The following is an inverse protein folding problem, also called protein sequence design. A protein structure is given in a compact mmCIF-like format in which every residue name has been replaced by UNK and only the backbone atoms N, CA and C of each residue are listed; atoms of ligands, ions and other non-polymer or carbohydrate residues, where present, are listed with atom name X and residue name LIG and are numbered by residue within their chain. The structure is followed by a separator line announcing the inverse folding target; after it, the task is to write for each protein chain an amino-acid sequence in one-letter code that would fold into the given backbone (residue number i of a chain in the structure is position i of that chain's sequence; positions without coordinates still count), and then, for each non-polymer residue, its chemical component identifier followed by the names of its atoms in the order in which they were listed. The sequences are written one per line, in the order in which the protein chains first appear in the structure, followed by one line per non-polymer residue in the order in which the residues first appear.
data_IF_769760620619
#
_entry.id   IF_769760620619
#
_cell.length_a   1.000
_cell.length_b   1.000
_cell.length_c   1.000
_cell.angle_alpha   90.00
_cell.angle_beta   90.00
_cell.angle_gamma   90.00
#
_symmetry.space_group_name_H-M   'P 1'
#
loop_
_entity.id
_entity.type
_entity.pdbx_description
1 polymer ?
#
# COMPACT_ATOMS: atom_id res chain seq x y z
N UNK A 1 8.36 -11.78 -19.89
CA UNK A 1 8.20 -12.56 -18.54
C UNK A 1 6.52 -12.47 -18.61
N UNK A 2 5.64 -13.20 -17.85
CA UNK A 2 4.09 -12.96 -17.99
C UNK A 2 3.91 -11.77 -16.81
N UNK A 3 2.57 -11.28 -17.10
CA UNK A 3 2.11 -10.30 -16.49
C UNK A 3 0.75 -10.48 -15.97
N UNK A 4 0.17 -10.81 -14.24
CA UNK A 4 -1.03 -11.20 -13.85
C UNK A 4 -1.61 -10.01 -13.28
N UNK A 5 -2.76 -9.88 -13.31
CA UNK A 5 -4.21 -9.24 -13.19
C UNK A 5 -5.11 -9.97 -12.39
N UNK A 6 -5.62 -9.14 -10.74
CA UNK A 6 -6.93 -9.77 -10.30
C UNK A 6 -7.92 -9.33 -11.55
N UNK A 7 -8.97 -10.30 -11.44
CA UNK A 7 -10.61 -10.65 -12.47
C UNK A 7 -11.66 -10.32 -11.22
N UNK A 8 -12.18 -9.12 -11.29
CA UNK A 8 -12.54 -8.32 -12.46
C UNK A 8 -11.94 -7.25 -12.38
N UNK A 9 -10.74 -6.91 -10.99
CA UNK A 9 -10.15 -5.99 -10.60
C UNK A 9 -9.16 -6.42 -9.73
N UNK A 10 -7.82 -5.69 -9.23
CA UNK A 10 -6.71 -6.31 -8.46
C UNK A 10 -7.14 -6.63 -7.08
N UNK A 11 -8.02 -5.58 -6.71
CA UNK A 11 -8.82 -5.75 -5.45
C UNK A 11 -9.64 -6.76 -5.02
N UNK A 12 -9.87 -7.94 -6.25
CA UNK A 12 -10.75 -9.12 -5.92
C UNK A 12 -9.94 -10.02 -5.42
N UNK A 13 -8.13 -9.96 -5.47
CA UNK A 13 -7.59 -10.83 -4.66
C UNK A 13 -7.94 -10.66 -2.82
N UNK A 14 -7.35 -9.38 -2.51
CA UNK A 14 -8.03 -9.42 -1.21
C UNK A 14 -9.15 -9.65 -0.64
N UNK A 15 -10.41 -9.40 -1.59
CA UNK A 15 -11.46 -9.36 -1.11
C UNK A 15 -11.85 -11.19 -0.93
N UNK A 16 -11.44 -11.90 -1.92
CA UNK A 16 -11.80 -13.43 -1.54
C UNK A 16 -10.83 -13.80 -0.78
N UNK A 17 -9.64 -13.40 -0.10
CA UNK A 17 -8.94 -13.76 1.36
C UNK A 17 -9.69 -13.04 2.22
N UNK A 18 -10.37 -11.77 2.70
CA UNK A 18 -11.31 -11.35 3.65
C UNK A 18 -12.37 -12.53 4.07
N UNK A 19 -13.00 -13.36 3.15
CA UNK A 19 -13.90 -14.10 3.02
C UNK A 19 -13.72 -15.51 3.38
N UNK A 20 -12.75 -15.66 3.36
CA UNK A 20 -12.16 -17.13 3.71
C UNK A 20 -12.58 -17.61 5.18
N UNK A 21 -12.96 -18.69 5.71
CA UNK A 21 -13.44 -19.24 6.33
C UNK A 21 -12.35 -19.40 7.79
N UNK A 22 -13.23 -18.60 8.84
CA UNK A 22 -12.33 -18.29 9.80
C UNK A 22 -11.58 -17.20 9.86
N UNK A 23 -12.12 -16.02 8.83
CA UNK A 23 -11.30 -15.04 8.78
C UNK A 23 -12.47 -13.83 8.98
N UNK A 24 -12.69 -13.06 10.19
CA UNK A 24 -13.47 -12.46 10.94
C UNK A 24 -12.97 -10.62 10.60
N UNK A 25 -13.48 -10.40 9.22
CA UNK A 25 -12.62 -8.99 8.47
C UNK A 25 -13.56 -7.96 9.60
N UNK A 26 -12.64 -6.89 9.81
CA UNK A 26 -13.37 -5.40 10.73
C UNK A 26 -12.73 -4.40 9.94
N UNK A 27 -13.96 -3.57 9.32
CA UNK A 27 -13.54 -1.94 8.06
C UNK A 27 -13.82 -1.19 9.04
N UNK A 28 -13.66 -0.05 8.67
CA UNK A 28 -13.63 1.40 9.54
C UNK A 28 -12.84 1.53 11.06
N UNK A 29 -12.47 0.28 11.33
CA UNK A 29 -11.67 0.36 12.76
C UNK A 29 -9.91 0.54 11.98
N UNK A 30 -9.25 1.74 12.51
CA UNK A 30 -8.45 2.46 12.46
C UNK A 30 -7.37 1.59 13.83
N UNK A 31 -6.29 0.70 14.18
CA UNK A 31 -5.97 0.17 15.32
C UNK A 31 -5.34 1.50 15.76
N UNK A 32 -5.09 2.09 17.02
CA UNK A 32 -4.49 3.50 17.82
C UNK A 32 -3.36 3.09 18.99
N UNK A 33 -3.74 1.51 19.34
CA UNK A 33 -3.04 1.22 20.51
C UNK A 33 -2.46 -0.20 20.19
N UNK A 34 -1.49 -0.99 20.09
CA UNK A 34 -1.08 -2.25 20.87
C UNK A 34 -0.32 -2.70 22.20
N UNK A 35 -1.23 -3.00 23.49
CA UNK A 35 -0.11 -3.00 24.21
C UNK A 35 0.37 -4.59 24.36
N UNK A 36 1.27 -5.17 25.17
CA UNK A 36 2.25 -6.46 25.14
C UNK A 36 1.76 -6.74 26.91
N UNK A 37 0.54 -7.96 26.96
CA UNK A 37 0.38 -8.08 28.33
C UNK A 37 0.37 -9.13 29.02
N UNK A 38 1.86 -8.97 29.92
CA UNK A 38 3.01 -9.45 29.92
C UNK A 38 2.54 -11.13 31.30
N UNK A 39 1.94 -10.18 31.89
CA UNK A 39 0.81 -11.47 32.72
C UNK A 39 -0.07 -12.24 32.43
N UNK A 40 -0.74 -11.44 31.51
CA UNK A 40 -1.42 -12.89 30.56
C UNK A 40 -0.98 -13.40 29.22
N UNK A 41 0.19 -13.34 28.26
CA UNK A 41 0.56 -13.40 27.58
C UNK A 41 0.25 -13.48 25.94
N UNK A 42 -0.35 -11.87 26.44
CA UNK A 42 -0.92 -11.95 25.46
C UNK A 42 -1.16 -10.25 24.78
N UNK A 43 -1.75 -9.69 23.69
CA UNK A 43 -1.47 -8.36 23.28
C UNK A 43 -3.50 -8.22 23.80
N UNK A 44 -3.29 -6.59 23.75
CA UNK A 44 -4.24 -5.92 23.92
C UNK A 44 -4.43 -4.77 22.69
N UNK A 45 -5.48 -4.69 21.90
CA UNK A 45 -5.50 -3.82 21.25
C UNK A 45 -7.05 -2.76 21.22
N UNK A 46 -6.82 -1.75 21.06
CA UNK A 46 -7.79 -0.86 21.19
C UNK A 46 -7.52 0.61 19.44
N UNK A 47 -8.27 0.68 19.17
CA UNK A 47 -8.76 1.86 18.06
C UNK A 47 -8.29 3.26 18.13
N UNK A 48 -8.17 3.90 17.31
CA UNK A 48 -7.83 5.02 17.44
C UNK A 48 -8.98 5.80 18.48
N UNK A 49 -10.02 6.21 17.95
CA UNK A 49 -10.81 6.59 19.10
C UNK A 49 -11.15 6.10 20.51
N UNK A 50 -10.10 5.05 21.07
CA UNK A 50 -10.12 4.22 22.28
C UNK A 50 -11.00 3.11 22.52
N UNK A 51 -11.69 2.76 21.17
CA UNK A 51 -12.57 1.79 21.87
C UNK A 51 -11.82 0.16 21.91
N UNK A 52 -12.19 -0.63 23.06
CA UNK A 52 -11.52 -2.00 22.74
C UNK A 52 -11.82 -2.39 22.00
N UNK A 53 -11.14 -3.50 21.31
CA UNK A 53 -11.09 -4.21 20.04
C UNK A 53 -10.55 -5.25 20.80
N UNK A 54 -10.64 -6.11 22.15
CA UNK A 54 -10.43 -7.07 22.51
C UNK A 54 -8.79 -7.80 22.77
N UNK A 55 -8.23 -8.90 23.16
CA UNK A 55 -7.51 -9.56 23.50
C UNK A 55 -7.03 -10.89 22.23
N UNK A 56 -5.40 -11.08 21.80
CA UNK A 56 -5.29 -11.53 20.95
C UNK A 56 -4.13 -12.46 21.40
N UNK A 57 -3.54 -13.71 21.14
CA UNK A 57 -2.54 -14.48 21.60
C UNK A 57 -1.32 -13.97 20.41
N UNK A 58 -1.28 -13.23 19.55
CA UNK A 58 -0.39 -13.33 18.41
C UNK A 58 -0.88 -12.68 17.59
N UNK A 59 -0.05 -11.73 17.34
CA UNK A 59 -0.63 -10.37 16.47
C UNK A 59 0.67 -11.01 14.74
N UNK A 60 -0.22 -10.18 14.05
CA UNK A 60 0.67 -9.83 12.84
C UNK A 60 0.23 -8.58 12.03
N UNK A 61 1.44 -7.83 12.40
CA UNK A 61 1.26 -6.31 11.97
C UNK A 61 1.94 -6.20 10.70
N UNK A 62 1.27 -5.91 9.62
CA UNK A 62 1.13 -5.47 8.01
C UNK A 62 1.28 -4.34 7.55
N UNK A 63 1.19 -2.98 8.56
CA UNK A 63 1.20 -1.38 8.04
C UNK A 63 2.24 -1.22 8.55
N UNK A 64 3.26 -0.53 7.88
CA UNK A 64 4.49 0.06 8.33
C UNK A 64 4.34 1.37 8.82
N UNK A 65 3.05 1.74 9.33
CA UNK A 65 2.15 2.89 10.06
C UNK A 65 2.58 2.65 11.46
N UNK A 66 2.39 0.95 11.63
CA UNK A 66 2.49 0.40 13.10
C UNK A 66 3.29 1.61 14.08
N UNK A 67 4.65 1.59 13.84
CA UNK A 67 5.51 2.32 14.35
C UNK A 67 6.39 3.70 13.67
N UNK A 68 5.36 4.46 12.23
CA UNK A 68 6.29 5.72 12.19
C UNK A 68 5.42 6.70 12.87
N UNK A 69 6.12 7.44 12.95
CA UNK A 69 6.19 8.98 13.69
C UNK A 69 5.46 9.80 13.06
N UNK A 70 5.35 9.85 11.45
CA UNK A 70 4.11 10.36 10.77
C UNK A 70 2.93 10.36 10.60
N UNK A 71 2.53 9.18 11.44
CA UNK A 71 1.01 8.98 12.23
C UNK A 71 0.91 9.85 13.23
N UNK A 72 1.98 10.19 14.29
CA UNK A 72 1.45 11.18 14.70
C UNK A 72 1.13 12.57 14.19
N UNK A 73 1.38 13.06 13.12
CA UNK A 73 1.60 14.35 13.00
C UNK A 73 -0.08 14.46 11.84
N UNK A 74 -0.22 13.21 11.58
CA UNK A 74 -1.68 12.90 10.91
C UNK A 74 -3.08 12.41 11.60
N UNK A 75 -3.05 11.72 13.08
CA UNK A 75 -3.99 11.31 13.93
C UNK A 75 -3.89 12.03 15.59
N UNK A 76 -2.65 12.93 15.19
CA UNK A 76 -2.93 13.69 16.57
C UNK A 76 -2.36 12.56 17.83
N UNK A 77 -2.54 11.32 17.74
CA UNK A 77 -1.78 10.31 18.43
C UNK A 77 -0.83 9.51 17.81
N UNK A 78 -0.07 8.95 19.19
CA UNK A 78 1.24 8.53 18.80
C UNK A 78 1.04 7.19 18.52
N UNK A 79 2.40 6.34 17.65
CA UNK A 79 1.88 5.13 16.73
C UNK A 79 1.40 4.19 17.40
N UNK A 80 0.97 2.43 17.09
CA UNK A 80 -0.06 1.86 17.67
C UNK A 80 1.02 1.30 18.45
N UNK A 81 2.20 0.67 17.95
CA UNK A 81 3.43 0.36 18.79
C UNK A 81 4.41 0.77 19.15
N UNK A 82 4.49 0.75 20.56
CA UNK A 82 5.47 1.28 21.63
C UNK A 82 6.75 0.57 21.25
N UNK A 83 7.28 1.48 20.23
CA UNK A 83 8.38 1.02 20.23
C UNK A 83 9.69 1.34 21.75
N UNK A 84 9.31 2.16 22.28
CA UNK A 84 9.68 1.89 24.29
C UNK A 84 10.27 0.68 24.51
N UNK A 85 9.21 -0.22 24.53
CA UNK A 85 9.42 -1.64 24.78
C UNK A 85 10.19 -2.55 23.72
N UNK A 86 10.55 -1.89 22.99
CA UNK A 86 11.26 -2.69 21.62
C UNK A 86 12.56 -1.94 21.42
N UNK A 87 13.43 -1.65 21.73
CA UNK A 87 14.56 -0.83 21.61
C UNK A 87 15.29 -1.70 20.11
N UNK A 88 15.12 -2.84 20.25
CA UNK A 88 16.26 -3.54 19.45
C UNK A 88 14.98 -3.66 17.70
N UNK A 89 13.73 -3.26 17.61
CA UNK A 89 13.19 -3.14 16.91
C UNK A 89 12.92 -1.76 16.48
N UNK A 90 12.88 -0.87 17.11
CA UNK A 90 13.08 0.62 17.03
C UNK A 90 14.29 1.57 15.54
N UNK A 91 15.32 0.71 15.84
CA UNK A 91 15.96 1.13 14.47
C UNK A 91 15.67 0.18 13.11
N UNK A 92 15.21 -0.91 13.07
CA UNK A 92 14.63 -1.78 12.01
C UNK A 92 13.11 -0.96 11.71
N UNK A 93 12.28 -0.46 11.74
CA UNK A 93 10.43 -0.76 11.85
C UNK A 93 10.24 0.96 12.11
N UNK A 94 11.36 1.88 12.85
CA UNK A 94 10.81 3.35 12.64
C UNK A 94 11.14 3.79 11.05
N UNK A 95 9.82 4.56 10.85
CA UNK A 95 9.65 5.63 9.83
C UNK A 95 10.65 4.94 8.72
N UNK A 96 10.05 3.80 8.38
CA UNK A 96 10.73 2.92 6.99
C UNK A 96 10.29 4.04 5.79
N UNK A 97 11.27 4.37 5.27
CA UNK A 97 11.19 5.01 3.98
C UNK A 97 10.89 4.79 2.72
N UNK A 98 10.25 5.73 2.12
CA UNK A 98 9.08 5.46 1.09
C UNK A 98 8.92 6.34 -0.33
N UNK A 99 9.11 5.55 -1.72
CA UNK A 99 9.01 6.16 -2.38
C UNK A 99 7.43 6.48 -3.05
N UNK A 100 7.17 7.82 -3.05
CA UNK A 100 5.48 8.19 -3.63
C UNK A 100 5.47 8.28 -4.81
N UNK A 101 3.77 8.13 -5.31
CA UNK A 101 3.67 8.24 -6.32
C UNK A 101 2.40 8.71 -6.72
N UNK A 102 2.41 9.73 -7.85
CA UNK A 102 0.61 9.75 -8.02
C UNK A 102 0.38 8.88 -8.83
N UNK A 103 -1.10 8.20 -9.16
CA UNK A 103 -1.77 7.53 -10.47
C UNK A 103 -2.68 8.48 -10.98
N UNK A 104 -2.36 9.11 -12.27
CA UNK A 104 -3.76 9.79 -12.77
C UNK A 104 -4.50 8.49 -13.35
N UNK A 105 -6.08 8.67 -13.15
CA UNK A 105 -6.91 7.87 -13.88
C UNK A 105 -7.70 8.80 -15.34
N UNK A 106 -7.40 8.43 -16.46
CA UNK A 106 -8.43 9.09 -17.76
C UNK A 106 -9.45 8.20 -17.82
N UNK A 107 -10.25 9.07 -18.62
CA UNK A 107 -11.56 7.79 -19.33
C UNK A 107 -11.81 8.81 -20.93
N UNK A 108 -11.67 8.02 -21.56
CA UNK A 108 -12.23 8.93 -22.83
C UNK A 108 -13.50 7.81 -24.02
N UNK A 109 -14.29 9.12 -24.86
CA UNK A 109 -15.30 8.70 -25.25
C UNK A 109 -15.02 7.91 -26.27
N UNK A 110 -13.92 8.06 -26.63
CA UNK A 110 -13.58 6.92 -28.24
C UNK A 110 -12.10 6.35 -27.50
N UNK A 111 -11.79 4.95 -28.07
CA UNK A 111 -10.44 4.25 -28.00
C UNK A 111 -9.47 5.09 -28.44
N UNK A 112 -8.41 4.93 -27.92
CA UNK A 112 -6.82 5.80 -28.16
C UNK A 112 -6.32 5.21 -29.64
N UNK A 113 -6.94 5.19 -30.97
CA UNK A 113 -6.65 4.50 -31.65
C UNK A 113 -5.49 4.71 -32.10
N UNK A 114 -4.89 5.60 -32.24
CA UNK A 114 -3.44 5.86 -32.48
C UNK A 114 -2.31 5.77 -31.49
N UNK A 115 -2.37 5.03 -30.52
CA UNK A 115 -1.76 4.00 -29.27
C UNK A 115 -1.54 3.08 -29.43
N UNK A 116 -0.80 2.34 -30.33
CA UNK A 116 -0.50 1.41 -31.03
C UNK A 116 -0.21 -0.17 -29.99
N UNK A 117 -0.44 0.46 -28.55
CA UNK A 117 -0.16 -0.70 -27.37
C UNK A 117 -0.88 -0.34 -25.88
N UNK A 118 -1.26 -1.54 -25.33
CA UNK A 118 -1.53 -2.01 -24.24
C UNK A 118 -1.24 -0.68 -23.19
N UNK A 119 0.07 -0.31 -23.60
CA UNK A 119 0.72 0.40 -22.05
C UNK A 119 2.69 0.58 -22.45
N UNK A 120 2.99 1.50 -21.99
CA UNK A 120 4.90 1.86 -21.98
C UNK A 120 5.06 2.47 -20.83
N UNK A 121 6.94 2.84 -20.91
CA UNK A 121 7.24 3.72 -20.17
C UNK A 121 7.34 4.71 -20.36
N UNK A 122 8.08 5.68 -19.56
CA UNK A 122 8.35 7.06 -20.02
C UNK A 122 9.73 7.03 -19.60
N UNK A 123 10.79 7.57 -20.52
CA UNK A 123 11.97 7.52 -20.40
C UNK A 123 13.11 8.72 -20.12
N UNK A 124 12.23 9.69 -20.77
CA UNK A 124 12.51 11.40 -20.58
C UNK A 124 11.52 12.42 -20.23
N UNK A 125 10.80 11.91 -18.91
CA UNK A 125 9.77 12.52 -18.35
C UNK A 125 10.02 12.70 -17.39
N UNK A 126 9.87 14.04 -16.52
CA UNK A 126 10.34 13.98 -15.03
C UNK A 126 8.97 13.95 -14.26
N UNK A 127 7.91 13.88 -14.93
CA UNK A 127 7.00 13.53 -14.48
C UNK A 127 6.11 12.58 -14.37
N UNK A 128 6.03 11.66 -15.53
CA UNK A 128 5.52 10.48 -15.89
C UNK A 128 6.48 9.00 -15.95
N UNK A 129 6.29 8.06 -15.61
CA UNK A 129 6.78 6.91 -15.45
C UNK A 129 6.72 5.95 -16.24
N UNK A 130 5.29 5.63 -16.22
CA UNK A 130 4.43 4.89 -16.59
C UNK A 130 3.13 5.15 -17.69
N UNK A 131 2.71 4.61 -18.65
CA UNK A 131 1.69 4.38 -18.61
C UNK A 131 0.56 3.21 -19.36
N UNK A 132 -0.88 2.88 -18.92
CA UNK A 132 -1.40 1.43 -19.15
C UNK A 132 -2.83 1.68 -19.31
N UNK A 133 -3.47 0.85 -20.57
CA UNK A 133 -5.17 1.18 -20.91
C UNK A 133 -5.64 -0.21 -19.62
N UNK A 134 -5.81 0.48 -18.74
CA UNK A 134 -6.64 -0.86 -17.69
C UNK A 134 -7.98 -0.57 -18.43
N UNK A 135 -8.31 -0.58 -19.09
CA UNK A 135 -9.60 -1.11 -19.68
C UNK A 135 -8.87 -2.47 -20.60
N UNK A 136 -7.63 -2.65 -21.15
CA UNK A 136 -7.40 -4.02 -21.80
C UNK A 136 -7.36 -5.25 -20.73
N UNK A 137 -7.56 -4.65 -19.71
CA UNK A 137 -7.46 -6.04 -18.84
C UNK A 137 -8.32 -6.95 -18.43
N UNK A 138 -8.04 -8.35 -18.19
CA UNK A 138 -9.42 -8.91 -18.25
C UNK A 138 -10.42 -8.91 -17.36
N UNK A 139 -11.95 -9.05 -17.73
CA UNK A 139 -12.92 -8.63 -16.97
C UNK A 139 -13.15 -6.71 -16.44
N UNK A 140 -12.38 -6.08 -16.64
CA UNK A 140 -12.80 -4.89 -16.26
C UNK A 140 -14.52 -4.39 -17.68
N UNK A 141 -15.08 -3.99 -16.95
CA UNK A 141 -16.05 -3.44 -17.67
C UNK A 141 -16.07 -1.79 -17.79
N UNK A 142 -16.31 -1.36 -19.17
CA UNK A 142 -16.45 -0.19 -19.67
C UNK A 142 -17.29 0.08 -20.62
N UNK A 143 -18.13 1.11 -20.34
CA UNK A 143 -18.84 1.25 -21.80
C UNK A 143 -18.47 1.17 -22.98
N UNK A 144 -19.15 0.58 -24.20
CA UNK A 144 -18.99 0.43 -24.88
C UNK A 144 -18.18 1.63 -25.46
N UNK A 145 -18.01 1.93 -26.89
CA UNK A 145 -16.55 2.51 -27.46
C UNK A 145 -15.57 3.27 -26.69
N UNK A 146 -15.32 3.26 -25.26
CA UNK A 146 -15.16 4.33 -24.27
C UNK A 146 -13.46 3.52 -24.09
N UNK A 147 -12.28 4.07 -23.56
CA UNK A 147 -11.55 3.88 -22.84
C UNK A 147 -10.78 4.60 -21.57
N UNK A 148 -10.33 3.69 -20.37
CA UNK A 148 -9.69 4.07 -19.43
C UNK A 148 -8.58 3.75 -19.51
N UNK A 149 -7.44 4.50 -19.38
CA UNK A 149 -5.75 4.63 -19.01
C UNK A 149 -5.26 5.32 -17.56
N UNK A 150 -4.66 4.10 -16.96
CA UNK A 150 -4.10 4.65 -16.00
C UNK A 150 -2.41 5.06 -16.06
N UNK A 151 -1.93 6.40 -15.58
CA UNK A 151 -0.58 6.95 -15.62
C UNK A 151 0.16 7.14 -14.18
N UNK A 152 1.15 6.56 -14.23
CA UNK A 152 1.77 6.91 -12.80
C UNK A 152 2.84 7.63 -12.95
N UNK A 153 3.04 8.56 -11.98
CA UNK A 153 4.40 9.47 -11.59
C UNK A 153 5.34 9.35 -12.04
N UNK A 154 6.52 9.64 -12.02
CA UNK A 154 7.60 9.68 -11.23
C UNK A 154 7.98 9.41 -9.51
N UNK A 155 8.84 9.23 -9.14
CA UNK A 155 8.79 9.29 -8.00
C UNK A 155 9.21 10.90 -7.51
N UNK A 156 10.45 11.27 -8.16
CA UNK A 156 11.05 12.76 -7.94
C UNK A 156 9.54 13.81 -8.32
N UNK A 157 8.53 13.70 -9.06
CA UNK A 157 7.99 14.62 -9.52
C UNK A 157 6.61 14.38 -7.99
N UNK A 158 6.51 13.38 -7.68
CA UNK A 158 5.31 13.12 -6.60
C UNK A 158 6.02 13.81 -4.89
N UNK A 159 7.50 13.54 -5.10
CA UNK A 159 7.96 14.09 -3.70
C UNK A 159 8.04 15.67 -3.78
N UNK A 160 8.12 16.13 -4.98
CA UNK A 160 8.34 17.68 -5.20
C UNK A 160 6.58 18.55 -4.80
N UNK A 161 6.06 17.70 -5.29
CA UNK A 161 4.31 17.89 -5.31
C UNK A 161 3.68 17.75 -3.82
N UNK A 162 4.20 17.02 -3.14
CA UNK A 162 3.80 16.29 -1.85
C UNK A 162 4.69 17.52 -1.07
N UNK A 163 6.00 17.74 -1.46
CA UNK A 163 6.59 18.25 -0.45
C UNK A 163 5.92 20.25 -0.33
N UNK A 164 5.32 20.26 -1.42
CA UNK A 164 4.50 21.54 -1.45
C UNK A 164 3.32 21.52 -1.10
N UNK A 165 2.34 20.51 -0.97
CA UNK A 165 1.12 20.12 -0.37
C UNK A 165 1.14 19.91 0.84
N UNK A 166 2.22 19.82 1.85
CA UNK A 166 2.28 19.45 2.99
C UNK A 166 1.89 17.42 3.02
N UNK A 167 1.72 17.19 4.21
CA UNK A 167 1.43 15.88 4.65
C UNK A 167 0.03 15.43 4.66
N UNK A 168 -0.93 16.39 4.90
CA UNK A 168 -1.77 16.31 4.70
C UNK A 168 -2.65 15.66 3.82
N UNK A 169 -4.25 15.43 3.88
CA UNK A 169 -4.91 14.58 2.65
C UNK A 169 -4.70 15.91 2.14
N UNK A 170 -4.46 15.97 0.70
CA UNK A 170 -4.38 16.84 -0.42
C UNK A 170 -6.39 17.41 -0.89
N UNK A 171 -5.85 19.17 -1.18
CA UNK A 171 -7.69 19.13 -1.47
C UNK A 171 -7.92 18.69 -3.16
N UNK A 172 -9.07 18.89 -3.27
CA UNK A 172 -9.30 18.51 -4.48
C UNK A 172 -9.11 18.99 -5.96
N UNK A 173 -8.78 20.84 -5.71
CA UNK A 173 -8.46 21.35 -6.97
C UNK A 173 -6.84 21.19 -6.76
N UNK A 174 -6.17 20.65 -5.37
CA UNK A 174 -4.65 20.34 -5.58
C UNK A 174 -4.26 19.40 -6.47
N UNK A 175 -5.31 18.26 -6.15
CA UNK A 175 -5.04 17.11 -7.10
C UNK A 175 -5.69 17.08 -8.68
N UNK A 176 -6.62 18.01 -8.64
CA UNK A 176 -7.06 18.68 -10.15
C UNK A 176 -5.88 19.11 -10.64
N UNK A 177 -5.46 20.51 -9.94
CA UNK A 177 -4.10 20.37 -10.83
C UNK A 177 -3.15 19.66 -11.22
N UNK A 178 -2.60 18.70 -10.16
CA UNK A 178 -1.61 17.40 -10.49
C UNK A 178 -2.25 16.60 -11.55
N UNK A 179 -3.52 16.50 -11.69
CA UNK A 179 -4.32 15.54 -12.80
C UNK A 179 -3.93 16.17 -14.15
N UNK A 180 -4.01 17.70 -14.26
CA UNK A 180 -3.60 18.61 -15.16
C UNK A 180 -2.46 18.40 -15.70
N UNK A 181 -1.61 18.86 -14.55
CA UNK A 181 0.30 18.46 -15.07
C UNK A 181 0.40 17.17 -15.72
N UNK A 182 0.32 16.67 -14.91
CA UNK A 182 0.39 14.69 -15.44
C UNK A 182 0.12 14.50 -16.89
N UNK A 183 -1.59 14.80 -16.89
CA UNK A 183 -2.27 14.45 -18.22
C UNK A 183 -1.42 15.57 -19.64
N UNK A 184 -0.75 17.10 -19.53
CA UNK A 184 -0.19 17.57 -20.41
C UNK A 184 0.99 17.24 -20.60
N UNK A 185 1.89 16.09 -19.54
CA UNK A 185 2.99 15.47 -19.84
C UNK A 185 2.12 14.19 -20.75
N UNK A 186 1.35 13.54 -20.57
CA UNK A 186 1.05 12.52 -21.38
C UNK A 186 0.80 12.91 -23.14
N UNK A 187 -0.09 14.17 -23.10
CA UNK A 187 -0.05 14.76 -24.55
C UNK A 187 1.52 15.03 -25.32
N UNK A 188 2.37 15.93 -24.17
CA UNK A 188 3.57 16.26 -25.33
C UNK A 188 4.40 14.97 -25.72
N UNK A 189 3.94 13.41 -25.43
CA UNK A 189 4.14 12.59 -25.65
C UNK A 189 4.39 12.50 -27.48
N UNK A 190 3.90 13.17 -28.37
CA UNK A 190 3.84 13.47 -30.13
C UNK A 190 2.22 12.31 -30.01
N UNK A 191 1.87 11.42 -29.03
CA UNK A 191 0.58 10.71 -29.70
C UNK A 191 -0.74 11.57 -29.91
N UNK A 192 -1.15 11.82 -30.67
CA UNK A 192 -3.05 12.10 -30.50
C UNK A 192 -3.74 12.17 -29.21
N UNK A 193 -3.70 12.64 -28.12
CA UNK A 193 -4.12 12.31 -26.62
C UNK A 193 -5.45 13.38 -26.73
N UNK A 194 -6.82 13.00 -27.33
CA UNK A 194 -7.97 14.14 -27.05
C UNK A 194 -7.98 14.27 -25.62
N UNK A 195 -8.93 15.52 -25.46
CA UNK A 195 -9.54 15.72 -23.89
C UNK A 195 -10.28 14.35 -23.61
N UNK A 196 -10.30 14.52 -22.42
CA UNK A 196 -10.71 12.96 -21.65
C UNK A 196 -11.83 13.61 -20.79
N UNK A 197 -12.97 12.56 -21.20
CA UNK A 197 -14.68 13.01 -20.63
C UNK A 197 -13.98 12.62 -19.05
N UNK A 198 -13.09 11.74 -18.19
CA UNK A 198 -12.79 11.83 -17.17
C UNK A 198 -11.51 12.40 -16.38
N UNK A 199 -11.48 12.45 -15.58
CA UNK A 199 -10.14 12.55 -15.18
C UNK A 199 -9.79 12.92 -14.03
N UNK A 200 -8.88 12.08 -13.33
CA UNK A 200 -8.88 11.62 -11.55
C UNK A 200 -7.53 11.55 -11.11
N UNK A 201 -6.37 12.69 -10.63
CA UNK A 201 -5.52 12.42 -9.86
C UNK A 201 -5.60 11.62 -8.11
N UNK A 202 -5.06 10.50 -7.65
CA UNK A 202 -4.80 10.27 -6.80
C UNK A 202 -3.32 10.06 -6.08
N UNK A 203 -2.87 10.61 -4.94
CA UNK A 203 -1.77 10.42 -4.24
C UNK A 203 -1.79 8.93 -3.39
N UNK A 204 -0.60 8.67 -3.87
CA UNK A 204 0.24 7.28 -3.19
C UNK A 204 1.42 7.53 -2.11
N UNK A 205 1.01 8.86 -1.00
CA UNK A 205 2.27 9.27 -0.20
C UNK A 205 3.72 8.61 0.03
N UNK A 206 3.02 7.22 0.55
CA UNK A 206 4.32 5.93 0.94
C UNK A 206 3.59 4.42 -0.15
N UNK A 207 4.02 4.61 -1.66
CA UNK A 207 3.43 3.76 -2.34
C UNK A 207 4.90 2.68 -2.36
N UNK A 208 5.54 2.86 -2.37
CA UNK A 208 6.91 1.98 -2.74
C UNK A 208 7.88 1.94 -1.22
N UNK A 209 7.79 0.60 -0.44
CA UNK A 209 9.18 1.09 0.41
C UNK A 209 10.04 1.05 -0.33
N UNK A 210 11.51 2.37 0.42
CA UNK A 210 12.52 2.19 -0.36
C UNK A 210 13.66 1.18 -0.10
N UNK A 211 13.13 0.54 1.11
CA UNK A 211 14.18 -0.57 1.42
C UNK A 211 13.47 -1.62 1.99
N UNK A 212 14.00 -2.83 2.46
CA UNK A 212 13.90 -3.98 3.00
C UNK A 212 14.35 -4.31 3.99
N UNK A 213 13.31 -4.66 5.25
CA UNK A 213 13.67 -4.85 6.32
C UNK A 213 13.65 -6.15 7.22
N UNK A 214 13.56 -7.10 6.33
CA UNK A 214 12.95 -8.66 6.89
C UNK A 214 14.18 -9.16 6.71
N UNK A 215 14.96 -8.83 6.07
CA UNK A 215 16.31 -9.87 5.90
C UNK A 215 15.99 -11.19 4.88
N UNK A 216 16.92 -12.54 5.50
CA UNK A 216 16.52 -13.61 4.74
C UNK A 216 15.09 -14.17 5.08
N UNK A 217 14.58 -13.69 6.22
CA UNK A 217 13.41 -14.37 6.73
C UNK A 217 12.16 -13.67 6.28
N UNK A 218 12.66 -12.37 5.06
CA UNK A 218 11.13 -11.54 5.10
C UNK A 218 10.14 -11.34 5.95
N UNK A 219 10.61 -10.89 7.26
CA UNK A 219 9.27 -10.77 7.98
C UNK A 219 10.79 -10.53 9.63
N UNK A 220 10.14 -9.41 10.43
CA UNK A 220 10.51 -9.25 11.55
C UNK A 220 9.51 -10.09 12.52
N UNK A 221 10.37 -10.79 12.87
CA UNK A 221 9.41 -12.00 14.09
C UNK A 221 10.14 -11.70 15.70
N UNK A 222 9.13 -11.32 16.49
CA UNK A 222 9.80 -10.83 18.03
C UNK A 222 8.80 -12.28 18.57
N UNK A 223 9.70 -13.38 19.06
CA UNK A 223 9.51 -14.41 19.46
C UNK A 223 8.61 -14.83 20.83
N UNK A 224 9.39 -13.62 21.59
CA UNK A 224 8.89 -13.67 23.17
C UNK A 224 7.17 -12.81 23.25
N UNK A 225 6.84 -11.99 22.47
CA UNK A 225 5.86 -11.21 22.28
C UNK A 225 4.73 -11.43 21.34
N UNK A 226 5.19 -12.61 20.62
CA UNK A 226 4.20 -13.52 19.68
C UNK A 226 4.13 -12.52 18.92
N UNK A 227 5.00 -11.72 17.99
CA UNK A 227 4.35 -10.52 17.06
C UNK A 227 5.35 -10.82 15.93
N UNK A 228 4.49 -11.01 14.85
CA UNK A 228 5.48 -11.11 13.08
C UNK A 228 4.91 -9.47 12.73
N UNK A 229 5.79 -8.88 12.01
CA UNK A 229 5.95 -7.99 11.40
C UNK A 229 6.12 -8.12 9.74
N UNK A 230 4.98 -7.63 8.88
CA UNK A 230 5.30 -8.42 7.62
C UNK A 230 4.81 -7.44 6.70
N UNK A 231 4.98 -7.51 5.53
CA UNK A 231 4.80 -6.81 4.18
C UNK A 231 5.67 -6.59 3.27
N UNK A 232 5.34 -5.53 2.44
CA UNK A 232 6.50 -5.65 1.17
C UNK A 232 7.53 -5.01 1.33
N UNK A 233 7.37 -4.01 2.20
CA UNK A 233 8.63 -3.84 3.22
C UNK A 233 9.94 -4.66 4.13
N UNK A 234 9.19 -5.64 4.13
CA UNK A 234 9.82 -7.19 4.35
C UNK A 234 10.94 -7.72 3.77
N UNK A 235 10.14 -7.59 2.35
CA UNK A 235 10.89 -8.53 1.35
C UNK A 235 10.96 -7.69 -0.10
N UNK A 236 9.89 -7.11 -0.27
CA UNK A 236 10.28 -6.33 -1.79
C UNK A 236 9.24 -5.59 -2.24
N UNK A 237 9.15 -4.85 -2.75
CA UNK A 237 8.17 -3.41 -3.20
C UNK A 237 6.90 -3.76 -4.53
N UNK A 238 6.64 -5.07 -3.72
CA UNK A 238 5.46 -6.32 -5.08
C UNK A 238 4.94 -6.73 -4.26
N UNK A 239 3.39 -7.26 -5.17
CA UNK A 239 2.20 -7.90 -4.54
C UNK A 239 3.17 -9.50 -3.84
N UNK A 240 3.62 -9.80 -4.59
CA UNK A 240 4.42 -11.38 -4.53
C UNK A 240 5.63 -11.17 -3.27
N UNK A 241 6.37 -10.21 -2.74
CA UNK A 241 7.36 -9.58 -1.86
C UNK A 241 5.86 -9.75 -0.40
N UNK A 242 5.05 -8.99 -0.37
CA UNK A 242 4.18 -8.83 0.16
C UNK A 242 3.40 -10.22 0.86
N UNK A 243 3.51 -10.79 -0.08
CA UNK A 243 3.01 -12.49 0.23
C UNK A 243 3.58 -13.17 0.50
N UNK A 244 4.75 -13.28 0.61
CA UNK A 244 5.92 -14.24 0.62
C UNK A 244 5.95 -13.94 2.36
N UNK A 245 6.14 -12.44 2.62
CA UNK A 245 6.22 -11.88 3.63
C UNK A 245 5.33 -12.64 4.87
N UNK A 246 4.02 -12.05 4.66
CA UNK A 246 2.87 -12.57 5.40
C UNK A 246 2.97 -13.74 5.32
N UNK A 247 3.26 -15.24 4.39
CA UNK A 247 3.62 -16.38 5.01
C UNK A 247 4.53 -16.56 5.39
N UNK A 248 5.54 -15.97 5.49
CA UNK A 248 6.87 -16.07 6.30
C UNK A 248 6.48 -15.58 8.00
N UNK A 249 5.51 -14.83 7.90
CA UNK A 249 4.94 -14.68 9.40
C UNK A 249 4.28 -15.35 9.94
N UNK A 250 3.32 -16.25 9.11
CA UNK A 250 2.30 -17.17 9.73
C UNK A 250 3.07 -18.58 9.99
N UNK A 251 4.24 -18.62 9.05
CA UNK A 251 4.99 -19.95 9.23
C UNK A 251 5.91 -19.95 10.82
N UNK A 252 6.44 -19.11 11.14
CA UNK A 252 7.08 -18.47 12.11
C UNK A 252 5.71 -18.35 13.54
N UNK A 253 4.75 -18.07 13.56
CA UNK A 253 3.50 -18.31 14.63
C UNK A 253 3.28 -20.07 14.46
N UNK A 254 3.04 -20.33 13.17
CA UNK A 254 2.75 -22.14 13.32
C UNK A 254 3.65 -22.91 14.55
N UNK A 255 5.05 -22.33 13.63
CA UNK A 255 6.15 -23.09 14.60
C UNK A 255 5.91 -23.37 15.95
N UNK A 256 5.49 -22.15 16.33
CA UNK A 256 5.32 -22.24 18.06
C UNK A 256 4.45 -22.90 18.57
N UNK A 257 3.31 -22.68 17.71
CA UNK A 257 2.50 -23.71 18.02
C UNK A 257 2.58 -24.81 18.20
N UNK A 258 3.33 -25.25 16.76
CA UNK A 258 3.73 -27.14 16.88
C UNK A 258 4.69 -27.39 17.86
N UNK A 259 5.07 -26.91 18.61
CA UNK A 259 6.25 -27.03 19.32
C UNK A 259 5.76 -27.97 20.51
N UNK A 260 5.64 -29.00 20.71
CA UNK A 260 5.02 -29.75 22.25
C UNK A 260 5.37 -28.44 23.50
N UNK A 261 4.20 -28.54 23.98
CA UNK A 261 4.35 -27.44 25.23
C UNK A 261 5.43 -29.03 26.14
N UNK A 262 6.05 -28.41 26.62
CA UNK A 262 7.52 -28.98 27.11
C UNK A 262 6.99 -29.68 28.60
N UNK A 263 6.99 -30.87 28.52
CA UNK A 263 7.29 -31.38 29.75
C UNK A 263 8.54 -30.92 30.83
#
# INVERSE_FOLDING_TARGET
MKKYVGVPGMNSICKSLCQEDGVVSKFGVTIGKMDWLQDRSSWSLASLDGKDLGSFDFVVATDKNIASQKVSGLTGKPPPLDLSVFPHLSAMIQDIPVRPCFALMLAFSEPLAMVPVQGFSFYNSDSLSWAFCDSSKPGRHVPPNSQSWVLRSTTEYASKVIDSMGPRKPSADALAKVAEELFREFQATGLNIPQPIFMKAHRWGGAFPAISIGGDDKCVWEKNMKLAICGDFCASPSVEGAVLSGMSGASKILGCLNLPSGL
#
